data_IF_297705402136
#
_entry.id   IF_297705402136
#
_cell.length_a   1.000
_cell.length_b   1.000
_cell.length_c   1.000
_cell.angle_alpha   90.00
_cell.angle_beta   90.00
_cell.angle_gamma   90.00
#
_symmetry.space_group_name_H-M   'P 1'
#
loop_
_entity.id
_entity.type
_entity.pdbx_description
1 polymer ?
#
# COMPACT_ATOMS: atom_id res chain seq x y z
N UNK A 1 -13.75 -1.02 -16.84
CA UNK A 1 -14.50 -1.06 -16.77
C UNK A 1 -15.64 -0.64 -15.55
N UNK A 2 -16.48 0.92 -15.97
CA UNK A 2 -16.83 1.02 -15.10
C UNK A 2 -17.88 0.15 -14.01
N UNK A 3 -18.75 0.21 -12.69
CA UNK A 3 -19.28 -0.20 -12.05
C UNK A 3 -20.88 0.21 -13.03
N UNK A 4 -21.24 -0.61 -13.67
CA UNK A 4 -22.62 -0.56 -14.17
C UNK A 4 -23.90 -0.35 -13.59
N UNK A 5 -24.48 0.19 -12.23
CA UNK A 5 -25.25 0.27 -11.35
C UNK A 5 -25.05 1.18 -10.26
N UNK A 6 -25.05 2.13 -9.99
CA UNK A 6 -25.03 2.56 -8.38
C UNK A 6 -24.81 1.62 -7.35
N UNK A 7 -23.83 1.85 -6.31
CA UNK A 7 -24.33 1.00 -5.25
C UNK A 7 -24.98 1.80 -4.18
N UNK A 8 -26.07 1.54 -3.47
CA UNK A 8 -26.68 2.33 -2.99
C UNK A 8 -26.80 3.15 -1.68
N UNK A 9 -25.39 2.08 -1.27
CA UNK A 9 -25.42 2.13 0.03
C UNK A 9 -24.00 3.46 0.40
N UNK A 10 -23.45 4.17 -0.43
CA UNK A 10 -22.69 5.05 -0.48
C UNK A 10 -23.72 6.20 -1.16
N UNK A 11 -22.96 7.63 -0.70
CA UNK A 11 -23.61 8.84 -0.93
C UNK A 11 -22.89 8.85 -2.13
N UNK A 12 -23.77 10.05 -3.08
CA UNK A 12 -23.76 10.65 -4.00
C UNK A 12 -24.39 11.98 -4.18
N UNK A 13 -23.81 12.54 -3.64
CA UNK A 13 -23.83 14.39 -3.64
C UNK A 13 -23.95 14.73 -5.10
N UNK A 14 -24.78 15.59 -5.54
CA UNK A 14 -24.87 16.30 -6.61
C UNK A 14 -23.46 17.47 -7.35
N UNK A 15 -22.55 16.85 -7.73
CA UNK A 15 -21.19 17.46 -8.33
C UNK A 15 -20.23 16.95 -7.48
N UNK A 16 -20.26 15.66 -6.40
CA UNK A 16 -19.42 15.56 -5.71
C UNK A 16 -18.25 14.23 -6.26
N UNK A 17 -18.10 13.49 -5.37
CA UNK A 17 -16.73 12.25 -5.72
C UNK A 17 -17.16 11.08 -6.48
N UNK A 18 -19.10 10.95 -6.12
CA UNK A 18 -19.48 10.36 -7.06
C UNK A 18 -19.18 8.68 -6.35
N UNK A 19 -19.12 8.73 -4.85
CA UNK A 19 -18.99 7.60 -4.33
C UNK A 19 -19.49 5.76 -4.36
N UNK A 20 -20.78 6.04 -5.18
CA UNK A 20 -21.39 4.79 -5.12
C UNK A 20 -20.69 4.75 -6.51
N UNK A 21 -20.14 5.19 -7.57
CA UNK A 21 -19.89 4.98 -8.44
C UNK A 21 -18.33 4.82 -8.83
N UNK A 22 -17.35 5.13 -8.25
CA UNK A 22 -15.80 5.61 -8.09
C UNK A 22 -15.36 3.76 -8.42
N UNK A 23 -14.63 3.54 -9.38
CA UNK A 23 -13.83 2.10 -9.58
C UNK A 23 -14.71 1.25 -10.54
N UNK A 24 -13.83 -0.11 -10.97
CA UNK A 24 -14.17 -0.88 -11.81
C UNK A 24 -15.66 -2.03 -10.69
N UNK A 25 -15.05 -1.96 -9.51
CA UNK A 25 -16.38 -2.64 -8.89
C UNK A 25 -16.56 -2.01 -7.53
N UNK A 26 -18.21 -1.48 -6.63
CA UNK A 26 -18.32 -1.01 -5.43
C UNK A 26 -18.90 -2.08 -4.80
N UNK A 27 -18.56 -2.54 -3.65
CA UNK A 27 -18.94 -4.00 -2.70
C UNK A 27 -19.38 -3.36 -1.38
N UNK A 28 -20.73 -3.11 -0.61
CA UNK A 28 -20.68 -2.93 0.73
C UNK A 28 -20.44 -4.46 1.82
N UNK A 29 -20.30 -4.43 2.59
CA UNK A 29 -20.56 -5.30 3.51
C UNK A 29 -20.93 -4.77 4.59
N UNK A 30 -22.06 -5.47 5.09
CA UNK A 30 -22.62 -4.97 6.30
C UNK A 30 -22.55 -6.15 7.88
N UNK A 31 -22.12 -5.69 8.66
CA UNK A 31 -21.97 -6.27 10.00
C UNK A 31 -22.94 -6.42 11.06
N UNK A 32 -24.06 -7.14 11.58
CA UNK A 32 -25.12 -7.03 12.33
C UNK A 32 -24.42 -7.09 13.67
N UNK A 33 -23.50 -6.13 14.65
CA UNK A 33 -23.54 -6.09 15.72
C UNK A 33 -23.85 -4.99 16.23
N UNK A 34 -23.95 -5.44 17.93
CA UNK A 34 -24.38 -4.55 19.01
C UNK A 34 -22.75 -4.28 19.80
N UNK A 35 -22.17 -3.56 20.22
CA UNK A 35 -21.09 -3.77 21.35
C UNK A 35 -22.04 -4.12 22.64
N UNK A 36 -21.15 -4.59 23.36
CA UNK A 36 -21.08 -5.84 24.23
C UNK A 36 -22.21 -6.97 24.16
N UNK A 37 -22.54 -7.31 22.68
CA UNK A 37 -23.49 -8.37 22.49
C UNK A 37 -22.93 -9.58 23.57
N UNK A 38 -23.74 -10.56 23.82
CA UNK A 38 -23.60 -11.71 24.36
C UNK A 38 -23.82 -13.01 23.94
N UNK A 39 -22.99 -14.14 23.60
CA UNK A 39 -23.08 -15.62 23.19
C UNK A 39 -22.87 -15.89 24.24
N UNK A 40 -23.79 -17.04 24.86
CA UNK A 40 -23.73 -17.63 25.87
C UNK A 40 -23.25 -16.76 27.09
N UNK A 41 -22.14 -17.49 27.63
CA UNK A 41 -21.14 -16.45 28.91
C UNK A 41 -20.25 -15.51 28.32
N UNK A 42 -19.85 -15.57 27.37
CA UNK A 42 -19.00 -14.40 26.39
C UNK A 42 -19.33 -12.83 25.99
N UNK A 43 -19.09 -12.10 26.24
CA UNK A 43 -19.02 -10.57 26.33
C UNK A 43 -18.19 -10.13 25.32
N UNK A 44 -19.36 -9.57 23.81
CA UNK A 44 -17.80 -8.72 22.91
C UNK A 44 -18.55 -7.47 22.93
N UNK A 45 -17.10 -6.38 23.40
CA UNK A 45 -17.31 -5.15 23.42
C UNK A 45 -17.29 -4.39 21.93
N UNK A 46 -16.08 -5.24 21.31
CA UNK A 46 -15.83 -4.47 19.69
C UNK A 46 -16.51 -5.88 18.58
N UNK A 47 -16.23 -5.46 17.24
CA UNK A 47 -16.92 -6.50 16.77
C UNK A 47 -16.04 -7.07 16.35
N UNK A 48 -14.48 -6.63 16.48
CA UNK A 48 -13.05 -7.84 16.24
C UNK A 48 -12.57 -8.19 17.32
N UNK A 49 -13.58 -8.33 18.66
CA UNK A 49 -13.48 -9.33 19.44
C UNK A 49 -14.36 -10.48 19.32
N UNK A 50 -15.37 -10.44 18.17
CA UNK A 50 -15.98 -11.79 18.06
C UNK A 50 -15.01 -12.38 17.20
N UNK A 51 -15.74 -13.84 17.03
CA UNK A 51 -15.13 -14.85 16.26
C UNK A 51 -14.76 -14.54 14.86
N UNK A 52 -15.33 -13.68 14.54
CA UNK A 52 -15.24 -12.93 12.97
C UNK A 52 -15.58 -14.27 12.00
N UNK A 53 -16.32 -15.69 11.96
CA UNK A 53 -16.13 -16.36 11.44
C UNK A 53 -16.63 -16.21 9.62
N UNK A 54 -16.28 -16.81 8.68
CA UNK A 54 -15.98 -16.63 7.71
C UNK A 54 -15.32 -15.48 7.31
N UNK A 55 -14.28 -14.43 8.05
CA UNK A 55 -13.88 -13.61 7.64
C UNK A 55 -12.81 -13.89 6.43
N UNK A 56 -11.91 -14.80 6.84
CA UNK A 56 -10.79 -15.43 5.76
C UNK A 56 -11.34 -15.57 3.94
N UNK A 57 -12.82 -16.08 4.25
CA UNK A 57 -13.32 -16.68 3.11
C UNK A 57 -14.13 -15.35 2.54
N UNK A 58 -14.96 -14.63 3.09
CA UNK A 58 -15.10 -12.96 2.71
C UNK A 58 -13.79 -12.69 1.79
N UNK A 59 -13.03 -12.30 2.76
CA UNK A 59 -12.15 -11.16 2.72
C UNK A 59 -11.40 -12.06 1.19
N UNK A 60 -11.11 -13.05 0.54
CA UNK A 60 -10.87 -13.47 -0.23
C UNK A 60 -11.48 -13.75 -1.72
N UNK A 61 -13.29 -13.55 -1.53
CA UNK A 61 -14.02 -13.43 -2.35
C UNK A 61 -14.29 -12.39 -3.04
N UNK A 62 -14.11 -10.71 -2.17
CA UNK A 62 -13.87 -9.38 -2.43
C UNK A 62 -12.38 -9.52 -3.11
N UNK A 63 -11.38 -10.06 -2.26
CA UNK A 63 -10.39 -10.15 -3.31
C UNK A 63 -10.29 -10.24 -4.76
N UNK A 64 -10.87 -11.69 -4.96
CA UNK A 64 -11.15 -11.90 -6.26
C UNK A 64 -11.68 -11.00 -7.62
N UNK A 65 -12.64 -10.17 -6.77
CA UNK A 65 -12.67 -8.93 -7.87
C UNK A 65 -11.62 -8.23 -8.09
N UNK A 66 -10.38 -7.95 -7.78
CA UNK A 66 -9.98 -7.24 -7.77
C UNK A 66 -9.26 -6.71 -6.88
N UNK A 67 -10.03 -6.59 -5.52
CA UNK A 67 -10.23 -5.33 -4.51
C UNK A 67 -9.01 -5.76 -4.23
N UNK A 68 -7.68 -5.20 -3.66
CA UNK A 68 -6.56 -5.04 -2.63
C UNK A 68 -7.21 -5.52 -1.10
N UNK A 69 -6.21 -6.34 -1.03
CA UNK A 69 -6.02 -6.45 0.36
C UNK A 69 -5.60 -5.37 1.36
N UNK A 70 -6.23 -4.12 1.01
CA UNK A 70 -5.42 -2.87 1.64
C UNK A 70 -6.37 -2.36 2.47
N UNK A 71 -5.92 -0.90 3.45
CA UNK A 71 -6.78 -0.48 4.30
C UNK A 71 -6.03 1.07 3.83
N UNK A 72 -6.35 2.15 2.30
CA UNK A 72 -5.91 2.92 2.23
C UNK A 72 -6.00 4.20 3.27
N UNK A 73 -7.18 4.17 4.01
CA UNK A 73 -7.30 5.35 5.10
C UNK A 73 -6.75 4.92 6.82
N UNK A 74 -6.63 3.46 6.49
CA UNK A 74 -6.21 3.07 8.12
C UNK A 74 -7.38 1.95 8.52
N UNK A 75 -6.63 1.09 8.89
CA UNK A 75 -7.22 0.08 9.25
C UNK A 75 -8.34 0.44 10.50
N UNK A 76 -10.14 0.20 10.31
CA UNK A 76 -10.66 0.73 11.38
C UNK A 76 -10.56 -0.05 12.90
N UNK A 77 -10.27 1.39 13.91
CA UNK A 77 -9.88 0.59 15.02
C UNK A 77 -10.70 1.64 16.08
N UNK A 78 -11.67 2.49 15.31
CA UNK A 78 -12.53 3.67 16.54
C UNK A 78 -13.54 4.21 15.24
N UNK A 79 -14.21 5.03 15.65
CA UNK A 79 -15.40 5.54 15.24
C UNK A 79 -14.76 6.93 14.70
N UNK A 80 -13.43 7.18 14.83
CA UNK A 80 -13.06 8.33 14.76
C UNK A 80 -13.20 8.57 12.62
N UNK A 81 -13.69 9.65 12.24
CA UNK A 81 -13.86 10.09 10.50
C UNK A 81 -12.56 10.29 10.40
N UNK A 82 -12.16 9.53 9.06
CA UNK A 82 -10.87 9.86 8.50
C UNK A 82 -10.96 9.85 7.15
N UNK A 83 -11.49 10.94 6.40
CA UNK A 83 -12.25 10.72 4.78
C UNK A 83 -11.13 11.76 3.54
N UNK A 84 -10.78 11.55 2.77
CA UNK A 84 -10.18 12.16 1.54
C UNK A 84 -10.47 11.38 0.22
N UNK A 85 -10.99 12.40 -0.13
CA UNK A 85 -11.89 12.28 -1.67
C UNK A 85 -10.63 11.91 -2.55
N UNK A 86 -9.72 12.33 -2.66
CA UNK A 86 -8.41 12.66 -3.52
C UNK A 86 -7.77 10.87 -3.05
N UNK A 87 -7.05 10.17 -1.99
CA UNK A 87 -7.46 8.75 -1.37
C UNK A 87 -8.39 7.89 -2.43
N UNK A 88 -9.80 8.16 -2.20
CA UNK A 88 -10.86 7.50 -2.49
C UNK A 88 -10.54 7.61 -4.16
N UNK A 89 -10.63 8.27 -4.78
CA UNK A 89 -10.56 8.06 -6.48
C UNK A 89 -9.62 8.08 -7.03
N UNK A 90 -7.83 7.78 -6.42
CA UNK A 90 -6.72 7.39 -6.45
C UNK A 90 -6.58 5.41 -6.32
N UNK A 91 -6.91 5.30 -5.13
CA UNK A 91 -6.55 3.89 -4.71
C UNK A 91 -7.45 3.30 -4.04
N UNK A 92 -7.50 2.02 -4.96
CA UNK A 92 -8.34 0.88 -4.36
C UNK A 92 -8.42 0.56 -2.62
N UNK A 93 -9.25 -0.52 -2.25
CA UNK A 93 -8.99 -0.66 -1.27
C UNK A 93 -10.51 -1.04 -0.51
N UNK A 94 -10.41 -1.57 0.98
CA UNK A 94 -11.33 -1.43 1.92
C UNK A 94 -11.29 -0.31 2.84
N UNK A 95 -12.79 0.72 3.01
CA UNK A 95 -12.94 1.87 3.36
C UNK A 95 -13.41 1.22 4.76
N UNK A 96 -13.63 1.73 6.08
CA UNK A 96 -14.68 2.00 6.52
C UNK A 96 -15.84 3.35 6.12
N UNK A 97 -17.45 3.18 6.15
CA UNK A 97 -17.86 3.94 6.57
C UNK A 97 -17.47 5.06 6.80
N UNK A 98 -16.63 5.94 8.09
CA UNK A 98 -15.92 6.88 8.73
C UNK A 98 -14.94 6.84 7.61
N UNK A 99 -14.28 6.38 6.69
CA UNK A 99 -13.39 7.06 6.02
C UNK A 99 -13.62 7.22 4.18
N UNK A 100 -15.25 7.31 3.93
CA UNK A 100 -15.87 7.10 2.71
C UNK A 100 -15.82 8.96 2.23
N UNK A 101 -15.44 10.08 1.47
CA UNK A 101 -16.27 10.84 1.54
C UNK A 101 -17.73 11.41 1.25
N UNK A 102 -18.19 12.34 1.60
CA UNK A 102 -19.40 12.76 1.22
C UNK A 102 -20.55 12.01 2.02
N UNK A 103 -19.98 11.14 3.70
CA UNK A 103 -20.89 10.04 4.19
C UNK A 103 -20.63 10.74 5.49
N UNK A 104 -21.35 10.94 6.34
CA UNK A 104 -22.17 10.96 8.19
C UNK A 104 -21.58 10.46 8.60
N UNK A 105 -21.48 9.04 8.21
CA UNK A 105 -21.64 7.79 9.02
C UNK A 105 -20.16 7.43 9.89
N UNK A 106 -20.05 6.79 10.98
CA UNK A 106 -18.86 6.92 11.55
C UNK A 106 -18.44 5.00 11.43
N UNK A 107 -19.45 4.01 11.24
CA UNK A 107 -18.81 2.94 11.33
C UNK A 107 -17.69 2.48 10.70
N UNK A 108 -17.23 1.02 10.56
CA UNK A 108 -17.73 0.43 11.44
C UNK A 108 -17.16 0.41 13.09
N UNK A 109 -16.39 1.03 13.45
CA UNK A 109 -15.17 1.50 14.75
C UNK A 109 -14.52 0.28 14.56
N UNK A 110 -14.72 -1.09 14.98
CA UNK A 110 -13.68 -2.07 14.84
C UNK A 110 -13.92 -2.97 13.56
N UNK A 111 -13.00 -3.12 12.83
CA UNK A 111 -13.25 -4.84 11.93
C UNK A 111 -12.21 -6.16 11.98
N UNK A 112 -12.24 -7.24 11.85
CA UNK A 112 -10.80 -7.76 11.92
C UNK A 112 -9.71 -7.37 10.67
N UNK A 113 -8.61 -7.34 10.84
CA UNK A 113 -7.32 -7.19 9.88
C UNK A 113 -7.37 -8.20 9.29
N UNK A 114 -6.72 -8.06 7.89
CA UNK A 114 -6.72 -9.19 6.83
C UNK A 114 -5.81 -10.39 7.31
N UNK A 115 -6.56 -11.35 6.40
CA UNK A 115 -5.79 -12.66 6.80
C UNK A 115 -4.51 -13.28 5.74
N UNK A 116 -3.45 -13.37 5.85
CA UNK A 116 -3.00 -13.61 4.58
C UNK A 116 -2.74 -12.24 3.94
N UNK A 117 -3.02 -11.41 4.10
CA UNK A 117 -2.41 -9.73 3.10
C UNK A 117 -1.47 -10.00 3.22
N UNK A 118 -0.89 -9.77 1.78
CA UNK A 118 0.62 -9.28 1.54
C UNK A 118 1.27 -7.83 2.09
N UNK A 119 1.47 -8.06 2.85
CA UNK A 119 2.15 -6.60 4.47
C UNK A 119 2.74 -5.69 3.09
N UNK A 120 2.93 -4.58 2.99
CA UNK A 120 3.51 -3.88 2.34
C UNK A 120 5.41 -4.00 2.06
N UNK A 121 5.76 -4.70 1.28
CA UNK A 121 6.99 -4.51 1.50
C UNK A 121 7.98 -3.87 2.32
N UNK A 122 8.80 -4.28 3.26
CA UNK A 122 9.71 -3.54 3.87
C UNK A 122 10.74 -3.19 2.86
N UNK A 123 10.88 -3.31 1.68
CA UNK A 123 12.24 -3.13 0.85
C UNK A 123 10.70 -2.94 -0.36
N UNK A 124 11.83 -1.95 -1.23
CA UNK A 124 11.72 -1.33 -2.60
C UNK A 124 11.74 -2.87 -3.27
N UNK A 125 10.52 -3.55 -4.02
CA UNK A 125 10.76 -4.31 -5.03
C UNK A 125 11.33 -3.78 -6.40
N UNK A 126 12.30 -5.06 -7.26
CA UNK A 126 13.36 -4.68 -8.13
C UNK A 126 12.30 -3.93 -9.09
N UNK A 127 12.90 -2.67 -9.81
CA UNK A 127 11.64 -1.98 -10.40
C UNK A 127 12.04 -2.90 -12.15
N UNK A 128 13.20 -3.17 -12.15
CA UNK A 128 13.47 -4.07 -13.24
C UNK A 128 14.74 -3.02 -13.94
N UNK A 129 15.31 -3.91 -14.70
CA UNK A 129 16.66 -3.33 -15.08
C UNK A 129 16.45 -1.99 -16.29
N UNK A 130 15.50 -1.90 -16.87
CA UNK A 130 15.15 -1.20 -17.93
C UNK A 130 14.49 0.31 -17.23
N UNK A 131 14.06 0.08 -15.54
CA UNK A 131 13.34 1.20 -15.20
C UNK A 131 14.84 2.29 -14.80
N UNK A 132 16.28 1.95 -14.77
CA UNK A 132 17.38 2.64 -14.50
C UNK A 132 17.80 3.08 -15.77
N UNK A 133 17.82 4.38 -16.09
CA UNK A 133 17.81 5.37 -17.09
C UNK A 133 18.43 6.26 -16.84
N UNK A 134 19.51 6.64 -17.11
CA UNK A 134 20.13 7.82 -16.78
C UNK A 134 19.24 9.31 -16.61
N UNK A 135 19.41 9.78 -15.50
CA UNK A 135 18.54 11.05 -15.79
C UNK A 135 17.15 11.09 -15.24
N UNK A 136 16.16 9.91 -14.67
CA UNK A 136 15.48 9.36 -14.08
C UNK A 136 14.93 9.69 -12.65
N UNK A 137 14.13 11.04 -12.48
CA UNK A 137 13.79 11.35 -11.32
C UNK A 137 12.64 10.70 -10.69
N UNK A 138 13.22 9.80 -9.36
CA UNK A 138 12.19 9.56 -8.46
C UNK A 138 12.40 9.30 -6.65
N UNK A 139 11.44 8.99 -5.85
CA UNK A 139 11.70 8.70 -4.50
C UNK A 139 12.68 7.41 -4.39
N UNK A 140 12.32 6.38 -5.24
CA UNK A 140 13.31 5.39 -4.89
C UNK A 140 14.49 5.39 -4.96
N UNK A 141 15.31 6.70 -6.40
CA UNK A 141 16.48 7.06 -6.23
C UNK A 141 16.84 7.68 -4.87
N UNK A 142 16.23 8.52 -4.48
CA UNK A 142 16.60 9.05 -2.96
C UNK A 142 16.95 7.93 -2.08
N UNK A 143 16.05 6.60 -2.07
CA UNK A 143 15.87 5.56 -1.24
C UNK A 143 17.24 4.34 -1.38
N UNK A 144 17.19 4.54 -2.37
CA UNK A 144 18.83 3.49 -2.92
C UNK A 144 19.98 4.20 -2.48
N UNK A 145 19.77 5.72 -2.76
CA UNK A 145 21.20 6.82 -2.70
C UNK A 145 21.67 6.54 -1.36
N UNK A 146 20.55 6.70 -0.07
CA UNK A 146 20.51 6.59 1.28
C UNK A 146 21.49 5.38 1.34
N UNK A 147 20.89 3.79 1.05
CA UNK A 147 20.93 2.74 1.51
C UNK A 147 22.66 2.36 0.89
N UNK A 148 22.68 2.74 -0.54
CA UNK A 148 24.38 3.19 -1.16
C UNK A 148 25.57 3.56 -0.50
N UNK A 149 25.16 5.03 0.48
CA UNK A 149 25.81 5.16 1.15
C UNK A 149 26.66 4.45 2.94
N UNK A 150 25.39 3.91 3.18
CA UNK A 150 24.74 3.30 4.52
C UNK A 150 25.24 2.22 4.53
N UNK A 151 25.76 1.44 3.37
CA UNK A 151 26.33 0.21 3.21
C UNK A 151 27.87 0.42 3.17
N UNK A 152 28.53 1.69 2.79
CA UNK A 152 29.50 2.44 2.49
C UNK A 152 29.95 2.00 1.42
N UNK A 153 28.88 2.24 0.35
CA UNK A 153 29.65 2.46 -1.39
C UNK A 153 29.22 3.59 -1.59
N UNK A 154 29.42 4.70 -0.74
CA UNK A 154 29.25 5.97 -1.19
C UNK A 154 30.29 6.50 -2.30
N UNK A 155 30.27 6.81 -3.59
CA UNK A 155 31.01 7.37 -4.44
C UNK A 155 30.15 8.69 -5.04
N UNK A 156 29.73 9.29 -4.10
CA UNK A 156 28.77 10.72 -4.68
C UNK A 156 29.79 11.68 -4.60
N UNK A 157 30.03 12.49 -5.30
CA UNK A 157 30.76 13.63 -5.03
C UNK A 157 29.97 14.78 -4.72
N UNK A 158 28.72 14.76 -4.82
CA UNK A 158 27.58 15.67 -4.68
C UNK A 158 26.34 15.28 -4.40
N UNK A 159 25.27 16.06 -3.23
CA UNK A 159 24.20 15.14 -2.62
C UNK A 159 22.59 16.06 -3.24
N UNK A 160 23.42 17.31 -4.08
CA UNK A 160 22.53 17.84 -5.33
C UNK A 160 21.97 16.68 -6.06
N UNK A 161 20.51 17.20 -6.23
CA UNK A 161 20.04 16.13 -7.21
C UNK A 161 19.97 14.65 -6.76
N UNK A 162 20.00 14.30 -5.89
CA UNK A 162 19.86 13.16 -5.05
C UNK A 162 18.63 12.54 -5.03
N UNK A 163 18.16 12.42 -6.13
CA UNK A 163 16.76 12.00 -6.33
C UNK A 163 16.30 11.83 -7.84
N UNK A 164 17.74 11.99 -8.88
CA UNK A 164 17.89 12.04 -10.18
C UNK A 164 19.35 10.63 -10.09
N UNK A 165 19.00 9.89 -11.14
CA UNK A 165 19.54 8.82 -11.48
C UNK A 165 20.83 9.75 -12.10
N UNK A 166 22.38 9.84 -11.63
CA UNK A 166 23.39 10.34 -12.33
C UNK A 166 24.90 9.44 -12.27
N UNK A 167 26.01 9.83 -12.47
CA UNK A 167 27.28 9.78 -12.34
C UNK A 167 27.69 8.55 -11.28
N UNK A 168 27.17 9.20 -10.51
CA UNK A 168 27.20 9.11 -8.47
C UNK A 168 26.54 7.40 -8.31
N UNK A 169 25.39 7.22 -8.94
CA UNK A 169 24.60 6.17 -8.62
C UNK A 169 25.19 5.24 -9.39
N UNK A 170 25.50 5.44 -10.28
CA UNK A 170 25.91 4.20 -11.45
C UNK A 170 27.10 3.76 -10.65
N UNK A 171 28.66 4.78 -10.07
CA UNK A 171 29.90 4.82 -9.50
C UNK A 171 29.34 3.65 -7.73
N UNK A 172 28.41 4.12 -7.13
CA UNK A 172 28.36 3.61 -6.10
C UNK A 172 27.21 2.48 -6.15
N UNK A 173 26.37 2.51 -7.18
CA UNK A 173 26.29 0.95 -7.16
C UNK A 173 26.96 0.06 -7.83
N UNK A 174 27.85 -0.19 -8.45
CA UNK A 174 28.75 -0.73 -9.28
C UNK A 174 29.13 -1.78 -7.87
N UNK A 175 30.16 -0.22 -7.01
CA UNK A 175 30.94 -0.27 -6.34
C UNK A 175 29.86 -1.44 -4.75
N UNK A 176 29.07 -1.17 -4.93
CA UNK A 176 27.80 -2.41 -4.23
C UNK A 176 27.86 -3.79 -4.84
N UNK A 177 27.70 -3.86 -6.17
CA UNK A 177 27.76 -5.23 -6.98
C UNK A 177 29.38 -6.05 -6.47
N UNK A 178 30.59 -5.27 -7.08
CA UNK A 178 31.27 -5.50 -6.48
C UNK A 178 31.55 -5.90 -4.50
N UNK A 179 30.76 -5.45 -3.86
CA UNK A 179 30.66 -5.81 -2.08
C UNK A 179 30.08 -6.89 -2.40
N UNK A 180 28.93 -7.16 -2.79
CA UNK A 180 28.22 -8.23 -3.07
C UNK A 180 29.09 -9.71 -3.43
N UNK A 181 30.52 -9.91 -4.08
CA UNK A 181 30.98 -10.32 -4.88
C UNK A 181 30.81 -10.59 -6.40
N UNK A 182 30.16 -9.37 -6.84
CA UNK A 182 29.94 -9.98 -8.11
C UNK A 182 30.70 -9.32 -8.98
N UNK A 183 31.47 -9.42 -10.08
CA UNK A 183 32.88 -9.56 -11.03
C UNK A 183 32.70 -9.35 -12.67
N UNK A 184 33.22 -8.76 -13.26
CA UNK A 184 33.23 -8.52 -14.67
C UNK A 184 31.78 -7.77 -14.63
N UNK A 185 31.05 -8.22 -16.09
CA UNK A 185 29.70 -7.58 -16.76
C UNK A 185 29.32 -7.65 -15.54
N UNK A 186 28.76 -8.74 -14.65
CA UNK A 186 28.00 -8.54 -13.57
C UNK A 186 28.11 -7.50 -12.67
N UNK A 187 29.10 -7.18 -12.55
CA UNK A 187 29.01 -5.77 -11.68
C UNK A 187 29.24 -4.91 -12.08
N UNK A 188 28.84 -4.33 -13.10
CA UNK A 188 28.78 -2.83 -14.29
C UNK A 188 27.24 -2.93 -13.50
N UNK A 189 26.94 -1.39 -14.35
CA UNK A 189 25.76 -0.67 -14.27
C UNK A 189 24.98 -1.63 -15.45
N UNK A 190 23.14 -2.01 -15.47
CA UNK A 190 22.88 -1.32 -14.43
C UNK A 190 22.44 -2.26 -13.01
N UNK A 191 21.48 -2.09 -12.53
CA UNK A 191 21.52 -3.05 -10.76
C UNK A 191 20.75 -4.06 -11.90
N UNK A 192 20.92 -4.94 -10.94
CA UNK A 192 20.26 -6.39 -10.89
C UNK A 192 18.97 -7.27 -9.79
N UNK A 193 18.25 -7.73 -9.62
CA UNK A 193 17.47 -8.32 -8.76
C UNK A 193 18.11 -8.72 -7.81
N UNK A 194 19.52 -10.00 -7.90
CA UNK A 194 19.87 -9.90 -6.52
C UNK A 194 20.54 -9.34 -5.66
N UNK A 195 21.44 -8.20 -6.62
CA UNK A 195 22.18 -7.04 -5.48
C UNK A 195 20.82 -6.24 -5.20
N UNK A 196 20.10 -5.84 -5.92
CA UNK A 196 19.29 -4.86 -5.59
C UNK A 196 17.90 -5.86 -4.14
N UNK A 197 17.93 -6.77 -3.85
CA UNK A 197 16.99 -7.60 -2.88
C UNK A 197 17.96 -7.16 -1.73
N UNK A 198 19.58 -7.39 -1.95
CA UNK A 198 20.57 -7.75 -1.03
C UNK A 198 20.52 -5.37 -0.31
N UNK A 199 20.44 -5.07 -0.83
CA UNK A 199 20.77 -3.55 -1.02
C UNK A 199 19.84 -2.85 0.33
N UNK A 200 18.53 -3.71 0.51
CA UNK A 200 17.51 -3.25 1.11
C UNK A 200 17.18 -1.97 1.17
N UNK A 201 16.76 -1.38 -0.05
CA UNK A 201 15.93 0.06 -0.37
C UNK A 201 14.55 0.00 0.31
N UNK A 202 14.46 0.86 1.11
CA UNK A 202 12.95 1.06 1.86
C UNK A 202 11.67 1.67 0.59
N UNK A 203 10.86 0.90 1.00
CA UNK A 203 10.05 1.28 0.29
C UNK A 203 9.38 2.42 0.41
N UNK A 204 9.30 3.18 -0.35
CA UNK A 204 8.66 4.71 -0.04
C UNK A 204 7.70 4.81 -1.33
#
# INVERSE_FOLDING_TARGET
MPANCRSKSLADAAGGTRTNRAGSVVIQVEALYFPYCRVGTQVYPRLVDTPCKGWPELQAWVHSWGVPLVWPMGHPSSFAPNRSESVWETTAGWYGHSQVPENTHQDPGSWPGFVGAPTSPKYEPFPGASWFVMGRRSPIVTAMHDRLVAVGCNRYQSSKNKDVIGSGDVASYEAWQRKCGFTGTAATWPPGKTTWDLLKVPNV
#
